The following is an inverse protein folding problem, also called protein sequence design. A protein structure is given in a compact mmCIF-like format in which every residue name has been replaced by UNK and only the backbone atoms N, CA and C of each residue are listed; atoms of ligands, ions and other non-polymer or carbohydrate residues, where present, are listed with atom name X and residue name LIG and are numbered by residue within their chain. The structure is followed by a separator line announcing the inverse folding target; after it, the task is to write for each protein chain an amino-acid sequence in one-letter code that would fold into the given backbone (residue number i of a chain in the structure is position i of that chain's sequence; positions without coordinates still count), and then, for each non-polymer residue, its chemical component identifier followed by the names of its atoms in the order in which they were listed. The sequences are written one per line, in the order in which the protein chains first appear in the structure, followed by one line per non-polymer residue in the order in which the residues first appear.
data_IF_022881261163
#
_entry.id   IF_022881261163
#
_cell.length_a   1.000
_cell.length_b   1.000
_cell.length_c   1.000
_cell.angle_alpha   90.00
_cell.angle_beta   90.00
_cell.angle_gamma   90.00
#
_symmetry.space_group_name_H-M   'P 1'
#
loop_
_entity.id
_entity.type
_entity.pdbx_description
1 polymer ?
#
# COMPACT_ATOMS: atom_id res chain seq x y z
N UNK A 1 32.64 -78.29 -53.90
CA UNK A 1 32.44 -79.64 -53.08
C UNK A 1 33.95 -80.56 -53.15
N UNK A 2 34.34 -81.44 -51.97
CA UNK A 2 34.01 -81.96 -50.97
C UNK A 2 34.44 -81.77 -49.96
N UNK A 3 34.45 -83.13 -49.16
CA UNK A 3 35.60 -83.68 -48.00
C UNK A 3 36.13 -83.96 -47.06
N UNK A 4 35.90 -85.51 -46.67
CA UNK A 4 35.94 -86.19 -45.56
C UNK A 4 37.67 -86.36 -45.40
N UNK A 5 37.73 -87.01 -44.19
CA UNK A 5 39.15 -87.70 -43.61
C UNK A 5 39.04 -88.53 -42.23
N UNK A 6 39.66 -89.57 -42.20
CA UNK A 6 39.36 -90.06 -41.16
C UNK A 6 40.54 -90.44 -40.13
N UNK A 7 40.64 -91.85 -39.55
CA UNK A 7 41.46 -91.45 -38.37
C UNK A 7 43.00 -91.86 -38.07
N UNK A 8 43.46 -91.29 -37.21
CA UNK A 8 44.66 -92.45 -36.27
C UNK A 8 44.98 -92.05 -34.65
N UNK A 9 46.18 -93.20 -34.23
CA UNK A 9 45.80 -93.72 -32.90
C UNK A 9 46.85 -92.77 -31.95
N UNK A 10 46.66 -93.97 -31.10
CA UNK A 10 47.16 -93.29 -29.27
C UNK A 10 48.61 -93.87 -28.91
N UNK A 11 49.12 -92.59 -27.97
CA UNK A 11 50.13 -92.67 -27.00
C UNK A 11 49.26 -92.20 -25.54
N UNK A 12 50.23 -92.52 -24.41
CA UNK A 12 49.90 -92.84 -22.59
C UNK A 12 50.05 -91.93 -22.22
N UNK A 13 49.89 -91.81 -20.46
CA UNK A 13 49.46 -91.52 -19.59
C UNK A 13 50.76 -90.94 -19.11
N UNK A 14 50.48 -89.32 -18.49
CA UNK A 14 51.52 -88.23 -17.19
C UNK A 14 50.94 -88.13 -16.42
N UNK A 15 51.62 -88.33 -15.48
CA UNK A 15 51.56 -88.56 -13.84
C UNK A 15 50.87 -87.21 -13.54
N UNK A 16 50.11 -87.49 -12.11
CA UNK A 16 49.36 -86.76 -11.54
C UNK A 16 50.15 -86.22 -10.46
N UNK A 17 50.16 -84.54 -10.70
CA UNK A 17 50.73 -83.64 -10.50
C UNK A 17 50.38 -83.35 -8.68
N UNK A 18 51.47 -82.53 -7.84
CA UNK A 18 50.95 -82.32 -6.85
C UNK A 18 50.11 -81.15 -6.70
N UNK A 19 49.24 -81.09 -5.58
CA UNK A 19 48.19 -80.11 -6.20
C UNK A 19 48.93 -78.50 -5.71
N UNK A 20 47.74 -77.88 -6.33
CA UNK A 20 48.12 -76.63 -6.68
C UNK A 20 47.83 -75.51 -4.77
N UNK A 21 48.49 -74.90 -4.96
CA UNK A 21 48.42 -74.27 -3.50
C UNK A 21 46.81 -73.56 -2.93
N UNK A 22 46.28 -73.81 -2.20
CA UNK A 22 44.95 -72.83 -2.29
C UNK A 22 44.97 -71.86 -2.62
N UNK A 23 43.65 -71.22 -3.60
CA UNK A 23 43.39 -70.50 -3.70
C UNK A 23 43.36 -69.18 -2.77
N UNK A 24 44.21 -67.96 -2.43
CA UNK A 24 43.60 -67.23 -1.25
C UNK A 24 42.50 -67.04 -1.27
N UNK A 25 42.31 -66.71 0.11
CA UNK A 25 40.66 -66.38 0.66
C UNK A 25 40.32 -65.12 0.03
N UNK A 26 38.93 -65.17 -0.20
CA UNK A 26 38.00 -63.99 -0.96
C UNK A 26 38.76 -62.37 -0.75
N UNK A 27 39.00 -61.59 -0.85
CA UNK A 27 38.92 -60.18 -0.17
C UNK A 27 37.52 -59.81 0.84
N UNK A 28 37.47 -59.21 2.36
CA UNK A 28 36.19 -58.85 2.96
C UNK A 28 35.57 -58.35 1.89
N UNK A 29 34.51 -58.41 1.54
CA UNK A 29 33.74 -56.68 1.10
C UNK A 29 33.83 -55.51 2.19
N UNK A 30 34.17 -54.56 1.13
CA UNK A 30 34.58 -53.16 1.43
C UNK A 30 33.75 -52.76 3.15
N UNK A 31 33.74 -52.05 3.92
CA UNK A 31 32.77 -51.68 4.81
C UNK A 31 31.81 -50.63 4.11
N UNK A 32 30.25 -50.24 4.23
CA UNK A 32 29.94 -49.79 3.81
C UNK A 32 30.10 -47.79 4.11
N UNK A 33 30.35 -47.08 2.89
CA UNK A 33 30.83 -46.25 3.13
C UNK A 33 30.13 -44.98 4.46
N UNK A 34 30.64 -44.47 5.03
CA UNK A 34 30.39 -43.52 6.08
C UNK A 34 29.21 -43.01 5.42
N UNK A 35 27.90 -42.54 6.45
CA UNK A 35 26.93 -41.64 6.29
C UNK A 35 27.60 -40.17 6.16
N UNK A 36 26.91 -39.78 4.52
CA UNK A 36 27.33 -38.49 4.24
C UNK A 36 27.09 -37.14 5.52
N UNK A 37 27.82 -36.65 5.29
CA UNK A 37 27.78 -35.41 6.71
C UNK A 37 26.18 -34.60 6.17
N UNK A 38 25.68 -34.37 7.46
CA UNK A 38 24.41 -33.30 7.69
C UNK A 38 24.73 -32.02 6.72
N UNK A 39 23.32 -32.11 6.03
CA UNK A 39 23.49 -30.71 5.39
C UNK A 39 23.37 -29.92 6.19
N UNK A 40 23.97 -28.65 5.07
CA UNK A 40 24.33 -27.31 6.04
C UNK A 40 23.13 -26.94 6.53
N UNK A 41 22.71 -26.68 7.91
CA UNK A 41 21.54 -25.94 8.22
C UNK A 41 21.15 -24.24 6.99
N UNK A 42 19.53 -25.01 7.08
CA UNK A 42 19.22 -24.08 6.15
C UNK A 42 19.44 -22.20 6.88
N UNK A 43 19.94 -21.23 6.01
CA UNK A 43 20.27 -20.09 6.94
C UNK A 43 18.88 -19.61 7.44
N UNK A 44 19.07 -18.68 8.63
CA UNK A 44 18.28 -18.20 9.41
C UNK A 44 17.36 -17.74 8.23
N UNK A 45 15.78 -18.02 8.58
CA UNK A 45 15.21 -17.17 7.72
C UNK A 45 15.28 -15.76 8.68
N UNK A 46 15.90 -14.49 7.54
CA UNK A 46 15.39 -13.20 7.65
C UNK A 46 14.09 -12.99 7.96
N UNK A 47 14.47 -12.52 9.37
CA UNK A 47 13.49 -11.67 9.96
C UNK A 47 12.84 -11.08 9.27
N UNK A 48 11.56 -11.41 8.59
CA UNK A 48 10.66 -10.73 7.58
C UNK A 48 10.04 -9.57 8.66
N UNK A 49 10.55 -8.60 8.46
CA UNK A 49 10.10 -7.30 8.92
C UNK A 49 9.02 -7.05 8.35
N UNK A 50 7.86 -7.54 9.28
CA UNK A 50 6.45 -7.21 8.33
C UNK A 50 6.54 -5.58 7.95
N UNK A 51 7.11 -5.47 6.98
CA UNK A 51 7.33 -4.18 6.26
C UNK A 51 5.29 -3.43 6.55
N UNK A 52 5.19 -2.56 7.29
CA UNK A 52 4.02 -1.62 7.19
C UNK A 52 4.12 -1.04 6.57
N UNK A 53 2.69 -0.15 5.60
CA UNK A 53 2.89 0.57 4.88
C UNK A 53 2.47 1.95 5.67
N UNK A 54 3.73 3.06 5.36
CA UNK A 54 3.09 4.68 6.02
C UNK A 54 2.98 5.10 4.40
N UNK A 55 1.48 5.83 4.71
CA UNK A 55 0.98 6.95 3.35
C UNK A 55 1.14 8.38 4.10
N UNK A 56 1.89 8.90 3.20
CA UNK A 56 1.52 10.69 3.51
C UNK A 56 1.50 11.25 2.44
N UNK A 57 -0.07 12.47 2.61
CA UNK A 57 -0.33 13.45 1.75
C UNK A 57 0.46 14.79 2.07
N UNK A 58 0.55 15.56 0.71
CA UNK A 58 2.01 16.68 1.35
C UNK A 58 0.76 17.88 0.67
N UNK A 59 -0.83 17.61 0.44
CA UNK A 59 -1.55 18.50 -0.04
C UNK A 59 -0.73 19.99 -1.15
N UNK A 60 0.11 19.91 -1.78
CA UNK A 60 0.68 20.50 -2.55
C UNK A 60 1.41 19.53 -3.55
N UNK A 61 1.90 20.16 -4.39
CA UNK A 61 2.66 19.89 -6.05
C UNK A 61 3.43 18.89 -5.78
N UNK A 62 4.41 18.93 -4.64
CA UNK A 62 5.45 18.60 -4.56
C UNK A 62 5.61 17.28 -3.35
N UNK A 63 5.53 16.27 -4.13
CA UNK A 63 6.03 14.51 -3.24
C UNK A 63 6.55 15.00 -2.18
N UNK A 64 5.50 14.63 -0.84
CA UNK A 64 5.94 14.77 0.35
C UNK A 64 7.45 13.75 0.68
N UNK A 65 8.19 13.83 1.95
CA UNK A 65 9.43 13.09 2.05
C UNK A 65 8.89 11.75 2.93
N UNK A 66 9.67 10.78 2.91
CA UNK A 66 9.25 9.44 3.75
C UNK A 66 10.01 9.87 5.50
N UNK A 67 9.48 9.71 6.18
CA UNK A 67 10.31 9.87 7.35
C UNK A 67 11.68 9.19 7.61
N UNK A 68 11.96 9.77 8.48
CA UNK A 68 14.15 8.91 8.55
C UNK A 68 13.59 7.69 8.68
N UNK A 69 14.37 7.24 8.17
CA UNK A 69 14.75 5.67 8.21
C UNK A 69 13.34 4.53 7.71
N UNK A 70 12.62 5.42 7.09
CA UNK A 70 11.63 4.27 6.12
C UNK A 70 12.02 4.68 4.75
N UNK A 71 12.13 3.38 4.05
CA UNK A 71 12.27 3.67 2.87
C UNK A 71 10.88 3.94 1.52
N UNK A 72 11.76 4.45 0.53
CA UNK A 72 10.18 5.06 -0.03
C UNK A 72 10.15 4.23 -1.13
N UNK A 73 8.74 3.69 -1.74
CA UNK A 73 8.14 2.69 -2.07
C UNK A 73 7.40 3.48 -3.78
N UNK A 74 6.67 3.78 -3.65
CA UNK A 74 6.85 4.96 -4.82
C UNK A 74 5.97 6.53 -4.55
N UNK A 75 6.07 7.06 -5.82
CA UNK A 75 4.70 8.25 -5.58
C UNK A 75 3.98 8.50 -6.17
N UNK A 76 2.87 9.70 -5.92
CA UNK A 76 1.84 9.49 -6.74
C UNK A 76 1.07 10.47 -6.65
N UNK A 77 -0.27 10.52 -6.81
CA UNK A 77 -1.48 11.41 -6.55
C UNK A 77 -2.05 11.27 -5.72
N UNK A 78 -3.07 11.91 -4.71
CA UNK A 78 -3.59 11.52 -4.05
C UNK A 78 -4.96 11.63 -4.25
N UNK A 79 -5.22 10.18 -4.29
CA UNK A 79 -7.21 9.71 -4.47
C UNK A 79 -7.91 10.06 -3.33
N UNK A 80 -9.22 10.32 -3.53
CA UNK A 80 -10.05 10.67 -2.16
C UNK A 80 -10.82 9.46 -2.77
N UNK A 81 -11.20 9.72 -3.69
CA UNK A 81 -12.70 8.42 -4.12
C UNK A 81 -12.79 8.77 -5.26
N UNK A 82 -13.99 7.94 -6.24
CA UNK A 82 -14.20 7.22 -6.93
C UNK A 82 -15.57 7.78 -7.42
N UNK A 83 -16.49 7.89 -8.32
CA UNK A 83 -17.64 8.13 -8.27
C UNK A 83 -18.12 7.31 -9.53
N UNK A 84 -18.76 6.36 -9.64
CA UNK A 84 -19.22 5.43 -10.83
C UNK A 84 -20.56 5.05 -10.67
N UNK A 85 -21.84 5.85 -11.67
CA UNK A 85 -23.13 5.06 -11.81
C UNK A 85 -24.02 5.88 -10.21
N UNK A 86 -23.16 7.33 -10.26
CA UNK A 86 -23.82 8.20 -8.98
C UNK A 86 -23.27 7.39 -7.63
N UNK A 87 -22.48 6.28 -7.46
CA UNK A 87 -22.13 5.65 -6.66
C UNK A 87 -20.69 5.88 -5.95
N UNK A 88 -20.40 6.49 -5.11
CA UNK A 88 -18.99 6.83 -4.40
C UNK A 88 -18.26 5.33 -3.83
N UNK A 89 -17.07 5.24 -4.18
CA UNK A 89 -16.02 4.03 -3.43
C UNK A 89 -14.46 5.21 -3.03
N UNK A 90 -14.35 4.64 -1.68
CA UNK A 90 -13.32 5.50 -1.45
C UNK A 90 -12.02 4.92 -0.96
N UNK A 91 -11.37 5.77 -0.96
CA UNK A 91 -9.96 5.10 -0.64
C UNK A 91 -9.28 6.16 0.96
N UNK A 92 -9.14 4.91 1.82
CA UNK A 92 -8.63 5.70 3.19
C UNK A 92 -7.44 5.86 2.74
N UNK A 93 -7.15 7.48 3.25
CA UNK A 93 -6.13 8.12 2.94
C UNK A 93 -5.03 7.94 3.98
N UNK A 94 -5.05 7.08 4.74
CA UNK A 94 -3.74 6.23 5.55
C UNK A 94 -3.61 5.20 5.12
N UNK A 95 -3.93 4.64 4.01
CA UNK A 95 -3.69 3.42 3.19
C UNK A 95 -3.46 3.60 1.41
N UNK A 96 -2.42 2.30 1.61
CA UNK A 96 -1.44 2.94 0.09
C UNK A 96 -2.69 3.34 -1.12
N UNK A 97 -3.70 2.41 -1.28
CA UNK A 97 -5.23 2.02 -2.11
C UNK A 97 -5.26 4.20 -2.71
N UNK A 98 -5.24 4.58 -2.06
CA UNK A 98 -4.95 6.25 -2.42
C UNK A 98 -3.90 6.77 -2.53
N UNK A 99 -2.95 6.31 -3.09
CA UNK A 99 -1.66 7.20 -3.70
C UNK A 99 -1.44 6.11 -4.90
N UNK A 100 -1.94 7.17 -6.20
CA UNK A 100 -2.03 6.64 -6.97
C UNK A 100 -1.33 6.77 -8.31
N UNK A 101 -0.09 5.96 -8.63
CA UNK A 101 1.27 5.94 -9.27
C UNK A 101 1.05 7.04 -10.91
N UNK A 102 -0.14 7.86 -11.29
CA UNK A 102 -0.17 8.21 -12.02
C UNK A 102 -2.18 8.65 -12.12
N UNK A 103 -2.16 10.09 -12.45
CA UNK A 103 -3.03 11.19 -12.38
C UNK A 103 -4.03 10.59 -14.11
N UNK A 104 -5.28 10.39 -13.99
CA UNK A 104 -6.08 10.54 -14.94
C UNK A 104 -7.57 11.15 -14.54
N UNK A 105 -8.28 12.06 -15.19
CA UNK A 105 -9.52 12.31 -14.67
C UNK A 105 -10.53 10.86 -14.50
N UNK A 106 -10.55 9.98 -15.38
CA UNK A 106 -11.23 9.01 -15.31
C UNK A 106 -10.21 7.77 -15.20
N UNK A 107 -9.69 7.28 -14.23
CA UNK A 107 -8.57 6.35 -13.60
C UNK A 107 -9.55 4.83 -13.74
N UNK A 108 -10.49 4.41 -14.47
CA UNK A 108 -11.39 3.37 -14.26
C UNK A 108 -11.98 3.18 -15.67
N UNK A 109 -12.40 1.63 -15.82
CA UNK A 109 -13.62 1.28 -16.56
C UNK A 109 -14.91 0.79 -16.32
N UNK A 110 -15.97 0.79 -16.72
CA UNK A 110 -17.41 -0.16 -16.46
C UNK A 110 -17.04 -1.10 -17.18
N UNK A 111 -18.01 -2.16 -17.01
CA UNK A 111 -18.21 -3.45 -17.96
C UNK A 111 -19.44 -3.75 -17.59
N UNK A 112 -20.31 -4.67 -18.61
CA UNK A 112 -21.73 -5.25 -18.05
C UNK A 112 -21.34 -6.39 -18.37
N UNK A 113 -22.74 -7.65 -18.58
CA UNK A 113 -22.71 -8.65 -18.47
C UNK A 113 -22.55 -8.93 -20.07
N UNK A 114 -22.60 -8.24 -20.67
CA UNK A 114 -22.82 -8.62 -22.32
C UNK A 114 -21.33 -8.69 -22.88
N UNK A 115 -20.19 -8.50 -22.41
CA UNK A 115 -18.58 -8.23 -22.68
C UNK A 115 -18.62 -7.14 -22.94
N UNK A 116 -18.79 -6.13 -22.89
CA UNK A 116 -18.54 -4.47 -23.39
C UNK A 116 -18.31 -3.90 -22.45
N UNK A 117 -17.42 -3.22 -22.74
CA UNK A 117 -16.42 -2.28 -21.65
C UNK A 117 -16.73 -1.19 -22.34
N UNK A 118 -16.99 0.09 -21.34
CA UNK A 118 -16.87 1.46 -21.63
C UNK A 118 -15.91 2.29 -20.70
N UNK A 119 -15.01 3.07 -21.60
CA UNK A 119 -14.43 4.28 -20.96
C UNK A 119 -14.51 5.29 -21.25
N UNK A 120 -14.63 6.28 -20.19
CA UNK A 120 -14.88 7.81 -20.18
C UNK A 120 -15.98 8.27 -21.05
N UNK A 121 -16.82 7.02 -21.09
CA UNK A 121 -18.34 7.43 -21.68
C UNK A 121 -19.87 7.32 -21.36
N UNK A 122 -19.66 7.83 -20.15
CA UNK A 122 -20.70 8.36 -19.01
C UNK A 122 -19.79 9.97 -18.17
N UNK A 123 -21.16 10.32 -17.05
CA UNK A 123 -20.70 11.55 -16.96
C UNK A 123 -20.23 10.97 -15.20
N UNK A 124 -18.92 10.00 -15.55
CA UNK A 124 -18.66 9.54 -14.01
C UNK A 124 -17.55 10.49 -13.85
N UNK A 125 -17.23 10.22 -12.49
CA UNK A 125 -16.05 11.08 -11.46
C UNK A 125 -14.87 10.61 -10.82
N UNK A 126 -13.79 11.79 -10.76
CA UNK A 126 -12.92 10.97 -9.64
C UNK A 126 -12.64 12.38 -8.95
N UNK A 127 -12.40 12.39 -7.46
CA UNK A 127 -11.93 13.06 -6.66
C UNK A 127 -11.04 13.14 -6.10
N UNK A 128 -10.14 13.74 -6.23
CA UNK A 128 -8.63 14.08 -5.71
C UNK A 128 -8.24 14.99 -4.30
N UNK A 129 -7.89 14.66 -3.72
CA UNK A 129 -6.92 15.26 -2.67
C UNK A 129 -6.13 17.05 -3.03
N UNK A 130 -6.52 17.84 -2.48
CA UNK A 130 -6.26 18.89 -3.25
C UNK A 130 -5.05 20.45 -2.72
N UNK A 131 -4.04 20.86 -3.10
CA UNK A 131 -3.11 21.81 -3.02
C UNK A 131 -3.76 23.18 -2.68
N UNK A 132 -2.75 24.11 -2.06
CA UNK A 132 -3.10 25.42 -1.85
C UNK A 132 -3.33 26.59 -2.62
N UNK A 133 -3.44 25.99 -3.78
CA UNK A 133 -3.29 26.30 -4.96
C UNK A 133 -4.92 27.41 -5.28
N UNK A 134 -5.19 28.66 -5.45
CA UNK A 134 -6.23 29.51 -5.48
C UNK A 134 -7.16 28.58 -6.07
N UNK A 135 -8.42 28.91 -5.76
CA UNK A 135 -9.83 28.31 -6.91
C UNK A 135 -9.80 29.13 -7.94
N UNK A 136 -9.56 28.43 -9.19
CA UNK A 136 -9.68 28.64 -10.31
C UNK A 136 -11.14 29.25 -11.01
N UNK A 137 -11.27 30.35 -11.11
CA UNK A 137 -12.37 30.96 -11.83
C UNK A 137 -13.44 29.97 -12.95
N UNK A 138 -13.15 29.47 -13.68
CA UNK A 138 -13.12 28.03 -14.64
C UNK A 138 -12.78 26.87 -14.45
N UNK A 139 -13.25 25.82 -14.71
CA UNK A 139 -13.10 24.73 -15.03
C UNK A 139 -11.39 24.39 -15.75
N UNK A 140 -10.27 23.83 -15.27
CA UNK A 140 -9.06 23.79 -15.59
C UNK A 140 -9.02 22.57 -16.14
N UNK A 141 -7.96 22.34 -16.91
CA UNK A 141 -7.89 21.22 -18.28
C UNK A 141 -6.70 20.76 -18.63
N UNK A 142 -6.45 19.79 -18.93
CA UNK A 142 -5.17 19.04 -19.09
C UNK A 142 -4.32 19.12 -17.92
N UNK A 143 -2.56 20.06 -18.59
CA UNK A 143 -1.42 20.21 -17.89
C UNK A 143 -2.04 21.13 -17.01
N UNK A 144 -2.97 22.03 -17.00
CA UNK A 144 -3.63 23.38 -15.86
C UNK A 144 -4.35 22.18 -14.57
N UNK A 145 -4.26 21.55 -14.86
CA UNK A 145 -4.83 20.72 -13.94
C UNK A 145 -3.32 20.54 -12.90
N UNK A 146 -2.33 20.57 -13.21
CA UNK A 146 -1.20 19.75 -12.02
C UNK A 146 -1.48 20.23 -11.17
N UNK A 147 -1.08 22.01 -10.85
CA UNK A 147 -0.70 22.50 -9.69
C UNK A 147 -2.06 22.46 -8.83
N UNK A 148 -3.15 21.66 -9.17
CA UNK A 148 -4.35 21.40 -8.12
C UNK A 148 -4.53 19.84 -7.48
N UNK A 149 -3.32 19.14 -7.90
CA UNK A 149 -3.67 17.85 -7.22
C UNK A 149 -2.72 17.50 -6.63
N UNK A 150 -2.86 16.91 -5.28
CA UNK A 150 -1.94 16.45 -4.47
C UNK A 150 -1.05 15.22 -4.13
N UNK A 151 0.08 15.42 -4.21
CA UNK A 151 1.10 14.62 -4.51
C UNK A 151 1.34 13.87 -3.02
N UNK A 152 1.50 12.47 -3.38
CA UNK A 152 1.64 11.18 -2.34
C UNK A 152 2.53 10.21 -2.23
N UNK A 153 3.30 10.14 -1.05
CA UNK A 153 4.09 9.22 -1.08
C UNK A 153 3.60 7.81 -0.38
N UNK A 154 4.32 6.49 -0.54
CA UNK A 154 4.15 5.56 0.13
C UNK A 154 5.26 5.08 0.73
N UNK A 155 5.70 4.58 1.74
CA UNK A 155 6.79 4.38 2.32
C UNK A 155 6.38 3.17 3.47
N UNK A 156 8.12 1.99 3.48
CA UNK A 156 7.74 0.84 4.48
C UNK A 156 8.59 1.43 5.50
N UNK A 157 7.40 1.07 6.49
CA UNK A 157 7.83 1.48 7.91
C UNK A 157 7.72 0.42 8.84
N UNK A 158 8.73 0.34 10.25
CA UNK A 158 8.86 -0.27 10.70
C UNK A 158 8.29 -1.10 11.77
N UNK A 159 6.75 -0.38 11.95
CA UNK A 159 5.56 -0.82 12.99
C UNK A 159 4.50 -0.26 12.32
N UNK A 160 3.38 -0.38 12.98
CA UNK A 160 2.19 0.52 12.85
C UNK A 160 2.10 1.62 13.24
N UNK A 161 1.37 2.56 12.46
CA UNK A 161 1.09 4.41 12.38
C UNK A 161 -0.23 4.38 12.90
N UNK A 162 -1.17 5.39 13.80
CA UNK A 162 -1.96 5.22 14.28
C UNK A 162 -2.41 6.98 14.32
N UNK A 163 -3.48 7.45 14.18
CA UNK A 163 -4.15 8.92 14.57
C UNK A 163 -4.64 9.03 15.75
N UNK A 164 -4.06 10.07 16.41
CA UNK A 164 -4.94 10.24 17.79
C UNK A 164 -5.43 11.59 17.96
N UNK A 165 -6.81 11.62 18.42
CA UNK A 165 -7.37 12.94 18.04
C UNK A 165 -7.67 13.62 19.58
N UNK A 166 -7.48 14.80 19.99
CA UNK A 166 -7.62 15.90 20.94
C UNK A 166 -9.26 15.97 21.20
N UNK A 167 -9.98 15.81 20.22
CA UNK A 167 -11.66 17.14 20.69
C UNK A 167 -11.23 18.36 21.62
N UNK A 168 -10.13 18.65 21.14
CA UNK A 168 -9.40 20.29 21.45
C UNK A 168 -8.41 20.80 20.71
N UNK A 169 -8.48 22.09 20.76
CA UNK A 169 -7.18 23.03 20.22
C UNK A 169 -6.10 22.82 20.26
N UNK A 170 -5.99 21.74 21.40
CA UNK A 170 -4.13 21.53 21.85
C UNK A 170 -3.77 19.93 20.90
N UNK A 171 -2.97 19.97 20.80
CA UNK A 171 -2.11 19.07 19.91
C UNK A 171 -2.49 17.77 21.19
N UNK A 172 -2.81 16.50 20.61
CA UNK A 172 -2.95 15.54 21.65
C UNK A 172 -1.61 14.67 21.71
N UNK A 173 -1.08 14.12 22.95
CA UNK A 173 0.11 13.10 23.24
C UNK A 173 0.45 12.06 22.56
N UNK A 174 1.22 11.50 22.03
CA UNK A 174 1.46 10.31 21.74
C UNK A 174 1.37 9.29 22.68
N UNK A 175 0.82 7.60 22.34
CA UNK A 175 0.82 6.89 23.27
C UNK A 175 2.29 6.52 24.08
N UNK A 176 2.14 6.47 25.39
CA UNK A 176 3.72 6.06 25.95
C UNK A 176 4.33 4.92 25.33
N UNK A 177 5.42 5.00 24.49
CA UNK A 177 6.39 3.84 23.95
C UNK A 177 6.20 4.29 22.56
N UNK A 178 5.58 5.22 22.34
CA UNK A 178 5.09 5.49 20.41
C UNK A 178 5.87 7.39 20.39
N UNK A 179 6.73 7.05 18.99
CA UNK A 179 7.24 8.13 18.44
C UNK A 179 6.29 9.08 17.64
N UNK A 180 6.26 10.35 17.54
CA UNK A 180 5.59 11.38 16.44
C UNK A 180 6.06 11.32 15.16
N UNK A 181 5.00 11.17 14.39
CA UNK A 181 5.09 11.30 12.77
C UNK A 181 5.22 12.76 12.11
N UNK A 182 3.68 13.18 12.80
CA UNK A 182 3.52 14.76 12.12
C UNK A 182 1.97 14.92 12.85
N UNK A 183 1.87 16.16 12.81
CA UNK A 183 0.42 16.72 13.39
C UNK A 183 -0.04 17.27 12.27
N UNK A 184 -1.52 17.60 12.92
CA UNK A 184 -2.40 18.03 11.90
C UNK A 184 -3.84 18.32 12.51
N UNK A 185 -4.87 18.61 11.45
CA UNK A 185 -6.49 18.56 11.81
C UNK A 185 -7.19 17.48 11.64
N UNK A 186 -8.24 16.74 12.45
CA UNK A 186 -8.98 15.72 12.40
C UNK A 186 -9.84 16.04 11.58
N UNK A 187 -9.84 15.35 10.08
CA UNK A 187 -10.51 15.11 9.20
C UNK A 187 -11.63 13.63 9.38
N UNK A 188 -12.49 13.96 8.94
CA UNK A 188 -13.72 12.89 9.31
C UNK A 188 -14.44 12.61 7.79
N UNK A 189 -14.73 13.59 7.39
CA UNK A 189 -15.57 12.68 6.05
C UNK A 189 -16.00 13.75 5.03
N UNK A 190 -16.46 14.00 4.01
CA UNK A 190 -16.54 14.51 2.99
C UNK A 190 -17.82 14.34 2.08
N UNK A 191 -18.54 15.20 1.17
CA UNK A 191 -19.68 14.62 0.71
C UNK A 191 -19.30 15.84 -0.40
N UNK A 192 -19.74 15.86 -2.10
CA UNK A 192 -19.84 16.29 -3.05
C UNK A 192 -21.39 16.16 -4.32
N UNK A 193 -21.12 16.18 -5.31
CA UNK A 193 -22.10 15.73 -6.46
C UNK A 193 -23.49 14.74 -5.75
N UNK A 194 -24.34 14.98 -6.03
CA UNK A 194 -25.52 14.15 -4.79
C UNK A 194 -25.37 14.70 -3.89
N UNK A 195 -25.27 13.60 -3.00
CA UNK A 195 -24.67 13.02 -1.62
C UNK A 195 -23.80 12.02 -1.43
N UNK A 196 -22.97 11.91 -2.42
CA UNK A 196 -22.16 10.99 -2.18
C UNK A 196 -20.35 11.53 -1.61
N UNK A 197 -20.31 10.28 -0.94
CA UNK A 197 -18.51 11.22 -1.01
C UNK A 197 -18.20 9.72 0.11
N UNK A 198 -17.44 10.18 1.39
CA UNK A 198 -17.37 8.99 1.97
C UNK A 198 -16.43 10.08 3.55
N UNK A 199 -15.48 9.10 4.44
CA UNK A 199 -14.90 9.60 5.25
C UNK A 199 -13.87 8.76 5.33
N UNK A 200 -12.92 8.85 6.69
CA UNK A 200 -11.38 8.44 7.17
C UNK A 200 -11.97 7.53 8.07
N UNK A 201 -11.56 6.38 8.67
CA UNK A 201 -11.46 5.91 10.13
C UNK A 201 -10.31 6.86 10.60
N UNK A 202 -11.04 6.92 12.12
CA UNK A 202 -10.67 7.83 13.09
C UNK A 202 -9.19 7.62 13.72
N UNK A 203 -8.79 6.37 13.57
CA UNK A 203 -7.15 5.47 14.21
C UNK A 203 -6.58 5.67 12.72
N UNK A 204 -7.07 6.10 11.84
CA UNK A 204 -6.16 5.82 10.20
C UNK A 204 -5.32 7.65 10.23
N UNK A 205 -4.36 7.21 9.59
CA UNK A 205 -3.14 8.30 9.60
C UNK A 205 -3.88 9.56 8.38
N UNK A 206 -4.86 8.58 7.53
CA UNK A 206 -5.69 9.38 6.93
C UNK A 206 -6.59 11.12 7.80
N UNK A 207 -7.02 10.35 8.69
CA UNK A 207 -8.14 11.61 9.54
C UNK A 207 -7.03 12.05 10.13
N UNK A 208 -5.96 12.49 9.96
CA UNK A 208 -4.38 13.00 10.45
C UNK A 208 -4.41 14.38 9.32
N UNK A 209 -4.70 15.32 8.54
CA UNK A 209 -4.21 15.84 7.62
C UNK A 209 -3.06 16.99 8.08
N UNK A 210 -2.32 17.19 7.37
CA UNK A 210 -1.60 18.67 8.09
C UNK A 210 -1.84 19.47 7.94
N UNK A 211 -2.47 20.04 6.68
CA UNK A 211 -3.29 21.25 6.44
C UNK A 211 -4.55 21.26 6.69
N UNK A 212 -5.24 22.37 7.74
CA UNK A 212 -6.55 22.49 7.08
C UNK A 212 -7.46 23.18 6.20
N UNK A 213 -8.06 22.94 5.57
CA UNK A 213 -8.97 23.53 4.08
C UNK A 213 -10.12 23.40 4.43
N UNK A 214 -10.83 24.56 3.83
CA UNK A 214 -12.53 24.26 3.83
C UNK A 214 -12.64 23.29 2.84
N UNK A 215 -11.93 23.44 1.68
CA UNK A 215 -12.72 22.71 0.86
C UNK A 215 -10.63 21.76 0.53
N UNK A 216 -11.07 20.59 0.98
CA UNK A 216 -9.47 19.68 0.67
C UNK A 216 -9.19 18.89 -0.74
N UNK A 217 -10.37 18.57 -1.09
CA UNK A 217 -10.61 17.61 -2.22
C UNK A 217 -11.10 19.06 -3.47
N UNK A 218 -11.28 18.14 -4.78
CA UNK A 218 -11.18 19.03 -6.26
C UNK A 218 -11.95 17.53 -6.58
N UNK A 219 -13.39 18.29 -7.53
CA UNK A 219 -13.86 17.18 -8.50
C UNK A 219 -13.19 17.06 -9.90
N UNK A 220 -13.01 16.53 -10.73
CA UNK A 220 -12.41 15.76 -12.16
C UNK A 220 -13.71 15.25 -12.50
N UNK A 221 -14.37 15.93 -13.61
CA UNK A 221 -15.03 15.40 -14.57
C UNK A 221 -14.05 14.03 -15.43
N UNK A 222 -14.65 13.11 -15.55
CA UNK A 222 -13.82 11.89 -16.42
C UNK A 222 -13.86 12.37 -17.50
N UNK A 223 -14.96 12.80 -18.79
CA UNK A 223 -15.21 12.50 -19.98
C UNK A 223 -15.13 13.99 -20.47
N UNK A 224 -14.83 14.90 -19.55
CA UNK A 224 -14.65 15.84 -20.11
C UNK A 224 -12.86 16.51 -19.98
N UNK A 225 -12.24 15.77 -18.91
CA UNK A 225 -10.96 15.78 -18.65
C UNK A 225 -10.88 17.17 -17.88
N UNK A 226 -11.40 17.80 -17.34
CA UNK A 226 -11.68 18.87 -16.86
C UNK A 226 -11.53 19.01 -15.24
N UNK A 227 -11.60 19.75 -14.28
CA UNK A 227 -11.11 19.57 -12.88
C UNK A 227 -11.75 20.95 -12.05
N UNK A 228 -12.71 21.15 -11.66
CA UNK A 228 -12.95 22.28 -10.43
C UNK A 228 -13.33 21.95 -9.06
N UNK A 229 -13.58 22.84 -8.22
CA UNK A 229 -14.52 23.09 -6.73
C UNK A 229 -15.44 23.18 -7.17
N UNK A 230 -16.71 22.64 -6.76
CA UNK A 230 -17.95 23.39 -6.96
C UNK A 230 -18.66 23.81 -5.23
N UNK A 231 -20.01 24.27 -4.98
CA UNK A 231 -20.11 24.94 -3.87
C UNK A 231 -20.70 23.53 -2.98
N UNK A 232 -21.66 22.88 -3.99
CA UNK A 232 -21.95 21.72 -3.13
C UNK A 232 -21.01 21.00 -2.12
N UNK A 233 -19.40 21.24 -1.93
CA UNK A 233 -18.55 20.50 -1.70
C UNK A 233 -18.41 20.88 -0.50
N UNK A 234 -18.15 19.81 0.65
CA UNK A 234 -18.25 19.91 2.06
C UNK A 234 -17.33 18.82 2.04
N UNK A 235 -16.36 19.76 3.58
CA UNK A 235 -15.85 18.99 4.39
C UNK A 235 -16.03 18.85 6.15
N UNK A 236 -15.50 17.83 6.73
CA UNK A 236 -16.13 17.86 8.13
C UNK A 236 -15.04 17.67 8.72
N UNK A 237 -15.59 17.66 10.14
CA UNK A 237 -13.80 17.78 11.04
C UNK A 237 -14.65 17.81 12.07
N UNK A 238 -13.53 16.59 12.98
CA UNK A 238 -14.17 16.59 14.58
C UNK A 238 -13.68 18.21 15.21
N UNK A 239 -14.83 18.20 16.18
CA UNK A 239 -14.88 19.54 16.50
C UNK A 239 -13.70 19.22 18.12
N UNK A 240 -13.94 20.85 18.24
CA UNK A 240 -13.50 21.05 19.95
C UNK A 240 -14.58 21.06 20.80
N UNK A 241 -13.97 20.01 22.32
CA UNK A 241 -14.97 20.25 23.35
C UNK A 241 -14.61 20.45 24.21
N UNK A 242 -15.44 21.56 25.04
CA UNK A 242 -14.91 22.02 26.15
C UNK A 242 -14.99 21.25 27.81
N UNK A 243 -16.05 20.27 27.40
CA UNK A 243 -15.94 19.07 28.65
C UNK A 243 -16.19 18.10 28.77
N UNK A 244 -15.47 16.90 28.78
CA UNK A 244 -15.84 15.67 29.20
C UNK A 244 -16.78 15.02 28.38
N UNK A 245 -18.16 16.07 28.98
CA UNK A 245 -19.28 15.66 28.13
C UNK A 245 -20.15 16.91 27.96
N UNK A 246 -20.64 17.17 27.12
CA UNK A 246 -21.86 17.98 26.20
C UNK A 246 -23.01 17.22 25.62
N UNK A 247 -24.27 17.46 26.62
CA UNK A 247 -25.33 16.92 25.96
C UNK A 247 -26.00 17.53 24.97
N UNK A 248 -25.94 19.14 25.08
CA UNK A 248 -26.42 20.22 24.10
C UNK A 248 -25.26 21.15 23.31
N UNK A 249 -24.98 20.99 22.14
CA UNK A 249 -24.26 22.17 21.52
C UNK A 249 -24.78 22.93 21.25
N UNK A 250 -23.88 24.12 21.26
CA UNK A 250 -24.45 25.04 20.58
C UNK A 250 -24.22 25.67 19.57
N UNK A 251 -25.27 26.53 18.62
CA UNK A 251 -25.18 26.12 17.38
C UNK A 251 -24.55 27.47 17.13
N UNK A 252 -23.34 27.14 16.29
CA UNK A 252 -22.48 28.66 15.79
C UNK A 252 -22.06 28.53 14.16
N UNK A 253 -22.04 29.80 13.93
CA UNK A 253 -21.97 29.83 12.14
C UNK A 253 -19.81 30.76 12.42
N UNK A 254 -19.06 29.62 11.93
CA UNK A 254 -17.99 30.25 11.95
C UNK A 254 -17.57 31.09 10.38
N UNK A 255 -16.39 32.17 10.46
CA UNK A 255 -15.97 32.50 9.51
C UNK A 255 -14.74 32.43 9.28
N UNK A 256 -14.09 32.96 8.58
CA UNK A 256 -12.74 33.25 8.10
C UNK A 256 -12.44 33.82 9.20
N UNK A 257 -10.66 33.15 9.77
CA UNK A 257 -10.29 33.61 11.09
C UNK A 257 -10.21 33.05 12.08
N UNK A 258 -11.86 32.28 12.15
CA UNK A 258 -12.50 31.80 13.36
C UNK A 258 -12.27 30.36 13.44
N UNK A 259 -12.19 29.86 12.23
CA UNK A 259 -12.47 28.58 11.40
C UNK A 259 -11.70 27.33 12.47
N UNK A 260 -10.33 27.88 13.10
CA UNK A 260 -9.40 26.97 13.83
C UNK A 260 -9.89 26.60 15.27
N UNK A 261 -10.67 27.84 15.67
CA UNK A 261 -11.19 27.81 16.98
C UNK A 261 -11.57 26.59 17.59
N UNK A 262 -13.14 26.19 16.63
CA UNK A 262 -13.80 24.71 16.42
C UNK A 262 -12.97 23.48 16.60
N UNK A 263 -11.79 23.27 15.36
CA UNK A 263 -11.56 21.80 15.19
C UNK A 263 -10.45 21.35 15.94
N UNK A 264 -10.66 20.20 16.12
CA UNK A 264 -9.82 19.02 16.83
C UNK A 264 -8.74 19.05 15.88
N UNK A 265 -7.52 19.21 17.12
CA UNK A 265 -6.43 18.96 16.56
C UNK A 265 -5.80 17.30 16.76
N UNK A 266 -5.11 16.59 15.80
CA UNK A 266 -4.56 15.09 16.04
C UNK A 266 -2.93 15.30 16.08
N UNK A 267 -2.54 14.06 15.73
CA UNK A 267 -1.10 13.53 16.09
C UNK A 267 -0.94 12.34 15.60
N UNK A 268 -0.10 11.89 14.44
CA UNK A 268 -0.01 10.89 13.82
C UNK A 268 1.35 10.12 14.49
N UNK A 269 1.07 8.88 15.08
CA UNK A 269 2.09 8.56 15.91
C UNK A 269 2.25 7.00 15.70
N UNK A 270 3.69 6.12 15.89
CA UNK A 270 4.09 5.38 15.48
C UNK A 270 4.69 4.64 16.84
N UNK A 271 4.34 3.27 16.38
CA UNK A 271 5.22 2.40 17.82
C UNK A 271 6.50 2.29 18.19
N UNK A 272 7.33 2.38 18.90
CA UNK A 272 8.73 2.22 18.78
C UNK A 272 9.18 1.08 19.35
N UNK A 273 9.95 0.46 18.54
CA UNK A 273 10.32 -1.12 18.27
C UNK A 273 11.71 -1.46 19.69
#
# INVERSE_FOLDING_TARGET
MPGIGGTPGVPGYRGEGGQRGHQGLEGLEGNPGRPGTPGIPGMAGRSVSVGYLLVKHSQSEQTPMCPVGMSKLWDGYSLLYLEGQEKAHNQDLGLAGSCLPRFNTMPFIYCNPGDLCYYASRNDKSYWLSTTAPIPMMPVVEDEIQPYISRCSVCEAPSVAIAVHSQDVTIPQCPAGWRSLWIGYSFLMHTAAGDEGGGQSLVSPGSCLEDFRTTPFIECNGAKGTCHYFANEHSFWLTSIDQSFQSSPEMETLKAGQLLSRISRCQVCMKNL
#
